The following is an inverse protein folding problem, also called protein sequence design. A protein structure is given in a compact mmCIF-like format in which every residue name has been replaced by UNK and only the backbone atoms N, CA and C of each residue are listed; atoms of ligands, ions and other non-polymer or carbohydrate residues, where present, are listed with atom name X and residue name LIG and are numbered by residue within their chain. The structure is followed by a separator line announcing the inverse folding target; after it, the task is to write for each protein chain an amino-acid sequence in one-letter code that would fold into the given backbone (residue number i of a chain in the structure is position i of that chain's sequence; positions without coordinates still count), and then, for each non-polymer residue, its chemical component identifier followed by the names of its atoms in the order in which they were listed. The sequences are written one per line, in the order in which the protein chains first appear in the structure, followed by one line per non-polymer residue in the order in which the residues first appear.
data_IF_273935637846
#
_entry.id   IF_273935637846
#
_cell.length_a   1.000
_cell.length_b   1.000
_cell.length_c   1.000
_cell.angle_alpha   90.00
_cell.angle_beta   90.00
_cell.angle_gamma   90.00
#
_symmetry.space_group_name_H-M   'P 1'
#
loop_
_entity.id
_entity.type
_entity.pdbx_description
1 polymer ?
#
# COMPACT_ATOMS: atom_id res chain seq x y z
N UNK A 1 32.13 -63.78 -0.12
CA UNK A 1 30.58 -63.04 -0.42
C UNK A 1 30.18 -61.83 0.37
N UNK A 2 30.63 -60.65 -0.35
CA UNK A 2 30.71 -59.87 0.52
C UNK A 2 28.36 -59.35 0.86
N UNK A 3 28.74 -58.29 2.15
CA UNK A 3 27.16 -57.69 1.94
C UNK A 3 27.70 -56.26 2.32
N UNK A 4 26.96 -55.55 1.46
CA UNK A 4 27.93 -53.94 1.73
C UNK A 4 26.29 -53.70 2.20
N UNK A 5 26.81 -53.05 2.91
CA UNK A 5 25.34 -51.89 3.61
C UNK A 5 25.25 -50.93 2.85
N UNK A 6 24.27 -50.87 2.13
CA UNK A 6 23.49 -49.32 1.25
C UNK A 6 23.31 -48.67 2.40
N UNK A 7 23.70 -47.37 2.49
CA UNK A 7 23.66 -46.26 3.43
C UNK A 7 22.56 -44.96 2.27
N UNK A 8 21.49 -45.29 2.41
CA UNK A 8 20.10 -44.82 1.68
C UNK A 8 20.42 -43.08 2.52
N UNK A 9 20.95 -42.12 1.93
CA UNK A 9 20.60 -40.97 1.76
C UNK A 9 19.23 -40.49 0.81
N UNK A 10 18.33 -40.94 1.52
CA UNK A 10 17.01 -39.75 0.82
C UNK A 10 16.67 -38.57 1.45
N UNK A 11 16.40 -37.62 0.63
CA UNK A 11 16.96 -36.37 0.62
C UNK A 11 16.09 -35.74 1.92
N UNK A 12 16.16 -34.75 2.50
CA UNK A 12 15.14 -34.04 3.55
C UNK A 12 14.62 -33.31 2.27
N UNK A 13 13.26 -32.98 2.21
CA UNK A 13 12.42 -32.53 1.12
C UNK A 13 12.04 -31.20 2.60
N UNK A 14 12.61 -30.32 2.18
CA UNK A 14 12.44 -29.18 2.52
C UNK A 14 11.40 -28.67 2.36
N UNK A 15 9.99 -29.09 2.80
CA UNK A 15 9.07 -28.28 2.34
C UNK A 15 8.88 -26.57 2.09
N UNK A 16 9.69 -26.24 1.06
CA UNK A 16 9.10 -25.04 0.80
C UNK A 16 7.91 -24.56 1.27
N UNK A 17 7.44 -23.88 2.79
CA UNK A 17 6.37 -23.60 2.70
C UNK A 17 5.85 -22.11 1.87
N UNK A 18 5.44 -22.33 0.81
CA UNK A 18 4.65 -21.21 0.15
C UNK A 18 3.65 -20.85 0.63
N UNK A 19 4.05 -19.71 1.07
CA UNK A 19 3.05 -18.93 1.81
C UNK A 19 1.81 -18.44 1.07
N UNK A 20 0.90 -19.52 0.69
CA UNK A 20 -0.45 -19.15 -0.08
C UNK A 20 -1.14 -17.89 0.95
N UNK A 21 -0.94 -16.64 1.29
CA UNK A 21 -1.59 -16.07 1.80
C UNK A 21 -1.81 -14.77 1.11
N UNK A 22 -1.95 -14.72 -0.23
CA UNK A 22 -1.87 -13.44 -0.89
C UNK A 22 -3.59 -13.28 -1.94
N UNK A 23 -4.36 -14.49 -1.49
CA UNK A 23 -5.53 -14.17 -2.57
C UNK A 23 -6.58 -13.45 -1.97
N UNK A 24 -6.53 -12.96 -0.35
CA UNK A 24 -7.63 -12.30 0.56
C UNK A 24 -7.69 -11.04 0.54
N UNK A 25 -6.50 -10.47 -0.19
CA UNK A 25 -6.70 -9.02 0.33
C UNK A 25 -7.52 -8.19 -0.81
N UNK A 26 -8.05 -8.58 -1.56
CA UNK A 26 -8.97 -7.68 -2.17
C UNK A 26 -10.63 -8.24 -1.79
N UNK A 27 -11.40 -7.01 -2.09
CA UNK A 27 -12.60 -6.93 -1.16
C UNK A 27 -13.47 -5.65 -2.19
N UNK A 28 -14.59 -5.75 -2.53
CA UNK A 28 -15.60 -4.65 -3.15
C UNK A 28 -15.59 -3.47 -2.26
N UNK A 29 -15.62 -3.45 -0.95
CA UNK A 29 -16.33 -2.30 -0.15
C UNK A 29 -14.98 -1.50 -0.06
N UNK A 30 -14.88 0.04 -0.92
CA UNK A 30 -14.21 0.72 -0.72
C UNK A 30 -13.54 0.85 0.96
N UNK A 31 -14.28 1.17 2.19
CA UNK A 31 -13.98 0.72 3.88
C UNK A 31 -13.35 0.46 4.22
N UNK A 32 -13.05 -0.97 3.72
CA UNK A 32 -12.08 -2.11 4.01
C UNK A 32 -10.97 -2.01 4.27
N UNK A 33 -10.35 -2.13 5.38
CA UNK A 33 -8.75 -2.11 4.91
C UNK A 33 -8.10 -2.95 4.24
N UNK A 34 -6.90 -1.98 3.25
CA UNK A 34 -5.79 -2.72 2.08
C UNK A 34 -4.90 -3.96 2.88
N UNK A 35 -4.60 -3.32 4.21
CA UNK A 35 -3.40 -3.76 4.91
C UNK A 35 -4.03 -5.18 5.51
N UNK A 36 -3.24 -6.41 6.11
CA UNK A 36 -3.21 -7.38 6.36
C UNK A 36 -4.24 -7.52 8.28
N UNK A 37 -4.87 -7.88 8.00
CA UNK A 37 -5.59 -7.65 9.82
C UNK A 37 -4.47 -7.94 10.82
N UNK A 38 -3.88 -8.79 10.39
CA UNK A 38 -3.03 -9.15 11.28
C UNK A 38 -1.49 -7.50 11.95
N UNK A 39 -1.73 -6.63 10.73
CA UNK A 39 -1.10 -5.55 10.71
C UNK A 39 -2.03 -4.21 11.24
N UNK A 40 -3.51 -4.48 11.76
CA UNK A 40 -3.91 -2.97 11.34
C UNK A 40 -3.89 -2.37 12.77
N UNK A 41 -3.32 -2.92 14.05
CA UNK A 41 -3.30 -2.23 15.61
C UNK A 41 -1.98 -1.71 15.15
N UNK A 42 -1.51 -1.95 14.87
CA UNK A 42 0.41 -1.32 14.71
C UNK A 42 0.09 -0.32 13.44
N UNK A 43 -0.62 -0.33 12.24
CA UNK A 43 -0.47 0.69 10.82
C UNK A 43 -1.64 1.97 11.56
N UNK A 44 -2.38 1.64 12.65
CA UNK A 44 -3.73 2.58 12.94
C UNK A 44 -2.92 3.38 14.03
N UNK A 45 -2.13 2.81 14.59
CA UNK A 45 -0.95 3.40 15.52
C UNK A 45 -0.10 4.79 15.59
N UNK A 46 0.09 3.97 13.74
CA UNK A 46 1.81 4.69 13.50
C UNK A 46 0.63 5.99 12.55
N UNK A 47 1.50 7.35 13.27
CA UNK A 47 0.94 8.68 12.74
C UNK A 47 1.84 9.19 11.97
N UNK A 48 1.72 10.23 11.48
CA UNK A 48 2.40 11.03 9.92
C UNK A 48 3.64 11.53 11.12
N UNK A 49 4.66 11.23 10.60
CA UNK A 49 5.58 12.28 11.55
C UNK A 49 6.18 13.61 11.07
N UNK A 50 5.34 14.19 9.99
CA UNK A 50 5.43 15.65 9.52
C UNK A 50 4.22 16.03 9.81
N UNK A 51 4.19 17.52 10.72
CA UNK A 51 3.01 18.48 10.98
C UNK A 51 2.83 18.69 9.07
N UNK A 52 0.83 18.76 9.10
CA UNK A 52 0.20 19.04 7.80
C UNK A 52 1.05 20.66 8.00
N UNK A 53 1.98 21.30 7.91
CA UNK A 53 2.46 22.51 7.28
C UNK A 53 2.16 23.17 5.76
N UNK A 54 1.51 24.13 5.45
CA UNK A 54 1.75 24.39 3.77
C UNK A 54 3.15 24.04 2.92
N UNK A 55 4.23 23.86 3.98
CA UNK A 55 5.66 23.61 3.21
C UNK A 55 5.32 22.34 2.79
N UNK A 56 5.00 21.51 3.74
CA UNK A 56 5.19 19.43 3.62
C UNK A 56 3.96 19.91 2.55
N UNK A 57 2.73 20.05 2.99
CA UNK A 57 1.59 20.18 1.87
C UNK A 57 2.00 20.10 0.09
N UNK A 58 2.83 21.27 0.20
CA UNK A 58 3.11 21.53 -1.06
C UNK A 58 4.44 20.86 -1.60
N UNK A 59 5.33 20.25 -0.90
CA UNK A 59 6.26 18.96 -1.20
C UNK A 59 5.13 17.77 -1.30
N UNK A 60 4.30 17.49 -0.82
CA UNK A 60 3.52 16.27 -1.47
C UNK A 60 2.73 16.66 -2.36
N UNK A 61 2.29 17.38 -2.50
CA UNK A 61 1.75 17.81 -4.08
C UNK A 61 2.67 17.89 -5.56
N UNK A 62 4.26 18.04 -5.10
CA UNK A 62 5.01 17.67 -5.61
C UNK A 62 5.20 16.14 -6.23
N UNK A 63 5.43 15.61 -5.14
CA UNK A 63 5.25 14.32 -5.43
C UNK A 63 4.29 13.96 -5.94
N UNK A 64 2.80 14.04 -5.33
CA UNK A 64 1.70 13.70 -6.36
C UNK A 64 1.22 13.66 -7.92
N UNK A 65 2.03 14.51 -8.34
CA UNK A 65 2.14 15.40 -9.28
C UNK A 65 3.32 14.78 -10.08
N UNK A 66 4.38 14.50 -9.53
CA UNK A 66 5.39 14.58 -9.92
C UNK A 66 6.00 13.23 -10.22
N UNK A 67 6.95 12.53 -9.62
CA UNK A 67 7.99 11.23 -9.44
C UNK A 67 7.04 10.21 -8.70
N UNK A 68 6.19 10.28 -7.87
CA UNK A 68 5.04 9.89 -7.57
C UNK A 68 4.20 8.86 -8.64
N UNK A 69 3.99 9.61 -9.52
CA UNK A 69 2.97 9.56 -10.82
C UNK A 69 1.62 9.44 -10.35
N UNK A 70 1.07 9.77 -8.92
CA UNK A 70 -0.37 9.18 -8.42
C UNK A 70 -1.43 9.81 -9.24
N UNK A 71 -1.15 11.29 -9.87
CA UNK A 71 -2.46 12.06 -10.74
C UNK A 71 -2.69 11.04 -11.72
N UNK A 72 -1.60 10.38 -12.09
CA UNK A 72 -2.04 9.42 -13.71
C UNK A 72 -2.90 8.40 -13.32
N UNK A 73 -3.27 7.83 -11.59
CA UNK A 73 -4.47 7.13 -11.54
C UNK A 73 -5.73 7.51 -10.75
N UNK A 74 -5.34 8.60 -9.40
CA UNK A 74 -6.04 8.88 -9.22
C UNK A 74 -6.66 10.30 -9.70
N UNK A 75 -5.83 11.00 -10.41
CA UNK A 75 -6.41 12.14 -11.13
C UNK A 75 -6.38 13.47 -10.41
N UNK A 76 -6.27 14.81 -10.98
CA UNK A 76 -5.99 16.24 -10.65
C UNK A 76 -6.73 16.43 -9.72
N UNK A 77 -7.66 15.89 -9.21
CA UNK A 77 -8.80 16.34 -8.34
C UNK A 77 -8.55 15.23 -7.57
N UNK A 78 -8.10 14.13 -7.27
CA UNK A 78 -7.78 12.96 -6.62
C UNK A 78 -9.32 12.57 -6.45
N UNK A 79 -10.05 12.25 -7.42
CA UNK A 79 -11.65 11.13 -7.82
C UNK A 79 -11.28 10.24 -8.16
N UNK A 80 -9.65 9.77 -8.96
CA UNK A 80 -9.98 8.51 -9.25
C UNK A 80 -9.97 8.46 -10.76
N UNK A 81 -9.71 7.94 -11.66
CA UNK A 81 -9.49 7.79 -13.02
C UNK A 81 -11.23 6.38 -13.13
N UNK A 82 -11.46 6.70 -13.59
CA UNK A 82 -12.66 5.65 -14.10
C UNK A 82 -11.63 3.88 -14.87
N UNK A 83 -11.69 2.79 -14.73
CA UNK A 83 -10.71 1.78 -15.30
C UNK A 83 -11.63 0.72 -15.07
N UNK A 84 -11.70 -0.29 -16.24
CA UNK A 84 -12.47 -1.80 -15.70
C UNK A 84 -11.34 -2.44 -14.93
N UNK A 85 -12.41 -3.02 -13.78
CA UNK A 85 -12.07 -3.62 -12.78
C UNK A 85 -12.20 -2.20 -11.58
N UNK A 86 -11.50 -2.45 -10.84
CA UNK A 86 -10.75 -1.46 -9.39
C UNK A 86 -10.37 -0.38 -10.14
N UNK A 87 -11.48 0.46 -9.70
CA UNK A 87 -11.22 2.87 -9.80
C UNK A 87 -10.01 3.27 -8.42
N UNK A 88 -9.01 3.48 -8.50
CA UNK A 88 -8.69 3.94 -7.62
C UNK A 88 -8.77 4.48 -6.44
N UNK A 89 -8.78 4.90 -5.31
CA UNK A 89 -9.43 5.73 -4.53
C UNK A 89 -9.78 7.19 -4.74
N UNK A 90 -10.92 7.33 -4.84
CA UNK A 90 -12.24 8.73 -4.66
C UNK A 90 -11.01 9.35 -3.14
N UNK A 91 -10.02 10.23 -3.25
CA UNK A 91 -9.42 10.91 -2.19
C UNK A 91 -10.13 12.39 -1.60
N UNK A 92 -11.33 12.39 -1.98
CA UNK A 92 -12.45 13.50 -1.72
C UNK A 92 -13.94 13.06 -0.97
N UNK A 93 -13.56 11.31 -0.82
CA UNK A 93 -14.68 10.72 0.21
C UNK A 93 -14.51 10.67 1.36
N UNK A 94 -15.41 11.56 2.15
CA UNK A 94 -15.12 11.66 3.57
C UNK A 94 -15.08 10.70 4.69
N UNK A 95 -16.16 9.94 3.95
CA UNK A 95 -16.09 8.69 4.93
C UNK A 95 -14.77 7.93 4.79
N UNK A 96 -13.97 7.93 3.52
CA UNK A 96 -13.02 7.04 3.32
C UNK A 96 -11.85 7.48 3.77
N UNK A 97 -11.79 8.91 3.95
CA UNK A 97 -10.90 9.62 4.84
C UNK A 97 -10.98 9.05 6.50
N UNK A 98 -12.27 9.62 7.12
CA UNK A 98 -12.29 9.13 8.00
C UNK A 98 -12.23 7.69 8.57
N UNK A 99 -11.97 6.67 7.97
CA UNK A 99 -11.63 4.94 7.99
C UNK A 99 -10.22 4.63 7.80
N UNK A 100 -9.63 5.80 6.78
CA UNK A 100 -8.16 5.12 6.99
C UNK A 100 -7.30 5.66 7.27
N UNK A 101 -6.52 5.46 8.05
CA UNK A 101 -5.16 5.99 8.83
C UNK A 101 -4.02 6.55 8.00
N UNK A 102 -3.03 6.79 8.34
CA UNK A 102 -1.76 7.54 7.88
C UNK A 102 -1.10 6.27 7.37
N UNK A 103 -0.49 5.73 8.35
CA UNK A 103 0.14 4.53 8.36
C UNK A 103 -0.82 3.09 7.46
N UNK A 104 -1.64 3.20 7.09
CA UNK A 104 -2.37 2.32 6.49
C UNK A 104 -1.87 2.70 5.34
N UNK A 105 -2.33 4.11 4.99
CA UNK A 105 -1.95 4.82 3.55
C UNK A 105 0.08 4.78 3.24
N UNK A 106 0.91 4.55 4.23
CA UNK A 106 2.11 4.13 3.51
C UNK A 106 2.45 2.70 4.09
N UNK A 107 1.31 2.09 4.27
CA UNK A 107 1.72 0.15 3.73
C UNK A 107 1.17 0.00 2.83
N UNK A 108 0.22 0.77 1.88
CA UNK A 108 -0.37 0.80 0.51
C UNK A 108 0.94 1.29 -0.15
N UNK A 109 1.65 2.58 0.45
CA UNK A 109 2.41 3.46 -1.08
C UNK A 109 4.09 2.12 -0.90
N UNK A 110 3.83 1.65 0.66
CA UNK A 110 5.66 0.74 0.50
C UNK A 110 4.84 -1.00 -0.50
N UNK A 111 3.56 -1.32 -0.18
CA UNK A 111 3.34 -2.80 -1.11
C UNK A 111 2.51 -3.32 -1.92
N UNK A 112 2.01 -1.62 -2.34
CA UNK A 112 0.99 -1.53 -3.22
C UNK A 112 -0.56 -1.94 -2.97
N UNK A 113 -1.41 -2.14 -3.64
CA UNK A 113 -2.78 -2.73 -3.17
C UNK A 113 -3.15 -3.62 -3.77
N UNK A 114 -3.01 -4.69 -3.13
CA UNK A 114 -2.74 -5.80 -3.61
C UNK A 114 -4.11 -6.46 -4.29
N UNK A 115 -4.26 -7.34 -5.42
CA UNK A 115 -5.70 -7.48 -6.12
C UNK A 115 -5.91 -6.12 -7.13
N UNK A 116 -4.59 -4.90 -7.02
CA UNK A 116 -5.48 -3.82 -8.49
C UNK A 116 -4.17 -3.24 -8.70
N UNK A 117 -4.31 -2.25 -9.51
CA UNK A 117 -2.88 -1.89 -10.32
C UNK A 117 -2.40 -1.14 -9.65
N UNK A 118 -2.21 -0.80 -8.18
CA UNK A 118 -1.67 0.34 -7.48
C UNK A 118 -0.14 -0.41 -7.38
N UNK A 119 0.47 0.02 -8.13
CA UNK A 119 1.80 -0.30 -7.61
C UNK A 119 3.01 -0.02 -6.06
N UNK A 120 4.10 -0.66 -6.20
CA UNK A 120 4.58 0.14 -4.95
C UNK A 120 5.61 1.37 -5.22
N UNK A 121 5.64 2.45 -4.96
CA UNK A 121 6.09 3.66 -4.75
C UNK A 121 6.80 3.75 -3.40
N UNK A 122 7.09 3.68 -2.92
CA UNK A 122 7.79 4.25 -1.50
C UNK A 122 8.99 2.95 -1.14
N UNK A 123 10.35 3.26 -1.59
CA UNK A 123 11.39 2.66 -2.08
C UNK A 123 11.32 2.42 -3.51
N UNK A 124 10.46 2.71 -4.48
CA UNK A 124 10.90 2.22 -5.72
C UNK A 124 11.05 3.82 -6.36
N UNK A 125 10.30 5.08 -6.23
CA UNK A 125 10.62 6.03 -7.04
C UNK A 125 9.95 7.19 -6.47
N UNK A 126 9.56 6.82 -5.16
CA UNK A 126 9.78 7.76 -4.21
C UNK A 126 10.26 7.59 -2.19
N UNK A 127 11.01 8.44 -1.78
CA UNK A 127 11.26 7.93 -0.18
C UNK A 127 10.70 7.83 0.77
N UNK A 128 10.50 7.33 1.91
CA UNK A 128 9.66 7.41 2.52
C UNK A 128 9.13 8.70 3.61
N UNK A 129 10.20 9.52 3.35
CA UNK A 129 9.74 11.14 3.83
C UNK A 129 8.82 11.46 2.75
N UNK A 130 9.09 11.26 1.51
CA UNK A 130 8.10 11.67 0.51
C UNK A 130 6.42 11.39 0.47
N UNK A 131 6.87 9.73 0.70
CA UNK A 131 6.02 9.23 1.11
C UNK A 131 4.89 9.57 2.08
N UNK A 132 5.08 9.96 3.43
CA UNK A 132 4.76 10.68 4.13
C UNK A 132 3.75 12.16 3.42
N UNK A 133 5.07 13.05 3.04
CA UNK A 133 4.63 14.38 2.78
C UNK A 133 3.22 13.64 1.39
N UNK A 134 3.87 13.02 0.50
CA UNK A 134 2.24 12.50 0.08
C UNK A 134 0.78 12.14 0.40
N UNK A 135 1.06 11.97 1.88
CA UNK A 135 -0.31 11.33 2.40
C UNK A 135 -0.86 12.73 2.69
N UNK A 136 -0.08 13.65 3.43
CA UNK A 136 -0.46 15.46 3.74
C UNK A 136 -1.22 15.58 2.50
N UNK A 137 -0.87 15.30 1.50
CA UNK A 137 -1.25 16.28 0.11
C UNK A 137 -2.69 15.54 -0.06
N UNK A 138 -2.75 14.21 0.16
CA UNK A 138 -4.23 13.20 -0.28
C UNK A 138 -4.81 13.68 1.32
N UNK A 139 -4.52 14.05 2.01
CA UNK A 139 -5.90 14.49 3.54
C UNK A 139 -6.12 16.08 3.08
N UNK A 140 -5.33 16.85 2.72
CA UNK A 140 -6.03 18.20 2.10
C UNK A 140 -6.83 18.04 0.48
N UNK A 141 -7.02 16.95 0.30
CA UNK A 141 -8.02 16.97 -0.79
C UNK A 141 -9.64 16.38 -0.18
N UNK A 142 -9.77 16.21 0.90
CA UNK A 142 -10.63 15.77 1.59
C UNK A 142 -12.55 16.37 1.96
N UNK A 143 -13.50 16.09 0.87
CA UNK A 143 -14.56 17.10 1.00
C UNK A 143 -14.60 18.13 -0.70
N UNK A 144 -13.46 18.06 -1.48
CA UNK A 144 -13.26 18.72 -2.45
C UNK A 144 -13.89 18.41 -3.98
#
# INVERSE_FOLDING_TARGET
MMKYKTILFAGILTSIFFSLNSAKAFHKDVYYPRAPEALLEILQDMDNPFPPTKKNIKEGNKVYFGKGLCVKCHGVKGKGVKVPGHSPRNFTDAKWQDVRTDGEMMWVLKNGSPGTSMPIRVGKVISEKEGWKVILFIRSLAGA
#
